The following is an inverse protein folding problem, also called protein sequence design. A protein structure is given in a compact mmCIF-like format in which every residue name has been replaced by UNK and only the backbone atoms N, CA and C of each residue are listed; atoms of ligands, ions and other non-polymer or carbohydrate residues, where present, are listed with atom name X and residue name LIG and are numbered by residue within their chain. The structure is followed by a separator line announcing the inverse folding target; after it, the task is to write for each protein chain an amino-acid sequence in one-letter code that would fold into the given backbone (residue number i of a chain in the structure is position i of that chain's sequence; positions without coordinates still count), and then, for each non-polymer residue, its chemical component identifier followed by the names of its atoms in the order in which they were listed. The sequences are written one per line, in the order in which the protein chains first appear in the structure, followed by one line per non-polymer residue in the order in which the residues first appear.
data_IF_853823861205
#
_entry.id   IF_853823861205
#
_cell.length_a   1.000
_cell.length_b   1.000
_cell.length_c   1.000
_cell.angle_alpha   90.00
_cell.angle_beta   90.00
_cell.angle_gamma   90.00
#
_symmetry.space_group_name_H-M   'P 1'
#
loop_
_entity.id
_entity.type
_entity.pdbx_description
1 polymer ?
#
# COMPACT_ATOMS: atom_id res chain seq x y z
N UNK A 1 -14.34 4.56 27.12
CA UNK A 1 -15.00 5.83 26.43
C UNK A 1 -16.27 4.88 25.68
N UNK A 2 -17.49 4.87 26.37
CA UNK A 2 -18.63 4.49 25.74
C UNK A 2 -18.71 5.10 24.04
N UNK A 3 -19.46 4.78 23.29
CA UNK A 3 -19.89 4.61 21.55
C UNK A 3 -20.52 6.42 21.58
N UNK A 4 -21.13 6.61 22.38
CA UNK A 4 -21.40 8.42 22.17
C UNK A 4 -20.03 8.90 21.97
N UNK A 5 -19.48 8.59 22.57
CA UNK A 5 -18.07 9.66 23.05
C UNK A 5 -17.08 9.58 21.71
N UNK A 6 -16.97 8.14 21.18
CA UNK A 6 -16.49 8.20 19.87
C UNK A 6 -16.73 8.76 18.83
N UNK A 7 -18.29 8.45 18.64
CA UNK A 7 -19.02 9.48 17.69
C UNK A 7 -18.75 10.97 17.76
N UNK A 8 -18.83 11.19 18.82
CA UNK A 8 -18.47 12.65 18.97
C UNK A 8 -17.13 13.18 18.54
N UNK A 9 -16.21 12.52 19.11
CA UNK A 9 -14.41 12.78 18.83
C UNK A 9 -14.69 12.42 16.99
N UNK A 10 -15.32 11.57 16.73
CA UNK A 10 -14.94 11.21 14.86
C UNK A 10 -16.10 12.61 14.29
N UNK A 11 -16.83 13.34 14.79
CA UNK A 11 -17.66 14.42 14.44
C UNK A 11 -16.65 15.49 14.35
N UNK A 12 -15.87 15.62 15.27
CA UNK A 12 -14.90 16.87 15.80
C UNK A 12 -14.04 16.69 14.73
N UNK A 13 -13.04 15.75 14.62
CA UNK A 13 -12.29 15.47 13.70
C UNK A 13 -12.66 15.75 11.99
N UNK A 14 -13.69 15.34 11.77
CA UNK A 14 -14.67 15.44 10.79
C UNK A 14 -14.53 17.00 10.43
N UNK A 15 -15.14 17.69 11.03
CA UNK A 15 -15.48 19.38 10.90
C UNK A 15 -13.87 19.74 10.75
N UNK A 16 -13.24 19.73 11.27
CA UNK A 16 -11.61 19.72 10.93
C UNK A 16 -11.38 19.33 9.91
N UNK A 17 -11.12 18.48 9.53
CA UNK A 17 -10.38 17.96 8.26
C UNK A 17 -11.30 18.42 7.06
N UNK A 18 -12.51 18.64 7.07
CA UNK A 18 -12.86 19.45 6.45
C UNK A 18 -13.00 20.64 5.24
N UNK A 19 -11.96 21.34 6.11
CA UNK A 19 -11.20 22.73 6.45
C UNK A 19 -10.34 22.10 5.20
N UNK A 20 -9.47 22.91 4.35
CA UNK A 20 -8.51 23.41 3.42
C UNK A 20 -7.45 22.94 4.69
N UNK A 21 -6.28 22.48 4.62
CA UNK A 21 -5.16 22.86 5.79
C UNK A 21 -4.55 24.45 5.76
N UNK A 22 -4.64 25.05 4.96
CA UNK A 22 -4.43 26.56 4.75
C UNK A 22 -5.31 27.50 5.83
N UNK A 23 -6.58 26.99 6.08
CA UNK A 23 -7.86 27.41 6.31
C UNK A 23 -7.69 26.76 7.89
N UNK A 24 -6.91 26.12 8.26
CA UNK A 24 -6.47 25.69 9.53
C UNK A 24 -6.28 26.00 11.28
N UNK A 25 -6.87 26.49 12.01
CA UNK A 25 -6.82 27.74 13.20
C UNK A 25 -5.83 27.02 14.07
N UNK A 26 -5.21 27.62 14.86
CA UNK A 26 -4.44 27.29 16.32
C UNK A 26 -4.88 25.96 17.01
N UNK A 27 -6.44 26.53 17.26
CA UNK A 27 -7.40 25.59 17.85
C UNK A 27 -8.03 24.38 17.23
N UNK A 28 -8.25 23.99 16.11
CA UNK A 28 -8.31 23.12 14.72
C UNK A 28 -7.15 22.38 15.04
N UNK A 29 -5.90 22.96 15.04
CA UNK A 29 -4.87 22.06 15.08
C UNK A 29 -4.67 21.28 16.64
N UNK A 30 -4.84 22.09 17.64
CA UNK A 30 -5.20 21.55 19.10
C UNK A 30 -6.00 20.60 19.30
N UNK A 31 -7.20 20.69 18.47
CA UNK A 31 -8.35 19.80 18.36
C UNK A 31 -7.73 18.50 17.99
N UNK A 32 -7.37 18.87 16.86
CA UNK A 32 -6.59 17.20 15.87
C UNK A 32 -5.29 16.46 16.52
N UNK A 33 -4.67 17.56 17.40
CA UNK A 33 -3.87 16.74 18.35
C UNK A 33 -4.30 15.77 19.56
N UNK A 34 -4.94 16.99 19.82
CA UNK A 34 -5.55 16.44 21.45
C UNK A 34 -6.40 14.62 20.69
N UNK A 35 -7.18 15.02 19.94
CA UNK A 35 -8.01 13.61 19.48
C UNK A 35 -7.10 12.66 18.87
N UNK A 36 -6.34 12.61 18.44
CA UNK A 36 -4.88 11.82 17.97
C UNK A 36 -4.58 10.96 18.73
N UNK A 37 -4.21 11.89 20.27
CA UNK A 37 -3.47 11.17 20.50
C UNK A 37 -3.92 10.12 21.53
N UNK A 38 -5.00 9.48 21.24
CA UNK A 38 -5.16 8.35 21.54
C UNK A 38 -4.83 7.13 20.32
N UNK A 39 -3.74 7.35 19.54
CA UNK A 39 -3.22 6.49 19.10
C UNK A 39 -2.03 6.04 18.62
N UNK A 40 -1.42 5.45 19.54
CA UNK A 40 0.20 4.83 20.18
C UNK A 40 0.52 5.69 19.09
N UNK A 41 1.02 5.59 17.65
CA UNK A 41 1.87 6.16 16.64
C UNK A 41 1.79 7.85 16.90
N UNK A 42 1.42 8.48 17.36
CA UNK A 42 0.68 9.86 17.37
C UNK A 42 1.24 10.30 18.98
N UNK A 43 1.48 9.28 19.59
CA UNK A 43 1.85 9.67 21.57
C UNK A 43 3.33 9.42 21.18
N UNK A 44 4.12 8.65 20.10
CA UNK A 44 5.56 8.38 20.28
C UNK A 44 6.07 9.14 19.18
N UNK A 45 5.27 10.14 18.37
CA UNK A 45 5.72 11.85 17.65
C UNK A 45 6.01 12.98 18.40
N UNK A 46 7.46 13.83 18.38
CA UNK A 46 7.83 15.04 19.03
C UNK A 46 6.29 15.80 18.73
N UNK A 47 6.33 16.90 19.80
CA UNK A 47 4.82 18.08 19.39
C UNK A 47 4.76 18.50 18.32
N UNK A 48 5.98 19.12 17.99
CA UNK A 48 6.36 19.83 16.58
C UNK A 48 5.89 19.03 15.21
N UNK A 49 6.28 17.36 15.59
CA UNK A 49 5.96 16.40 14.11
C UNK A 49 4.47 16.18 13.94
N UNK A 50 3.76 16.00 15.74
CA UNK A 50 2.14 15.81 15.93
C UNK A 50 1.13 17.12 15.18
N UNK A 51 1.80 18.54 15.33
CA UNK A 51 1.79 19.58 14.67
C UNK A 51 1.64 19.51 13.23
N UNK A 52 2.62 19.17 12.74
CA UNK A 52 3.32 19.14 11.37
C UNK A 52 2.31 18.60 10.46
N UNK A 53 1.97 17.09 10.83
CA UNK A 53 1.15 16.32 10.68
C UNK A 53 -0.46 16.61 10.61
N UNK A 54 -1.02 17.14 12.08
CA UNK A 54 -2.33 17.83 11.75
C UNK A 54 -2.16 19.02 11.08
N UNK A 55 -1.38 19.43 10.45
CA UNK A 55 -1.22 20.85 9.34
C UNK A 55 -1.47 20.03 7.89
N UNK A 56 -0.58 18.99 8.15
CA UNK A 56 -1.10 18.24 6.53
C UNK A 56 -1.91 16.90 5.97
N UNK A 57 -2.58 16.71 7.17
CA UNK A 57 -3.55 15.84 7.09
C UNK A 57 -4.81 16.39 5.98
N UNK A 58 -5.17 15.44 4.77
CA UNK A 58 -6.29 15.51 4.39
C UNK A 58 -7.42 14.19 4.93
N UNK A 59 -8.44 14.69 4.50
CA UNK A 59 -9.68 13.88 4.15
C UNK A 59 -9.90 12.98 3.00
N UNK A 60 -10.17 11.76 3.14
CA UNK A 60 -9.87 11.51 2.10
C UNK A 60 -11.46 10.90 1.54
N UNK A 61 -12.30 10.36 1.32
CA UNK A 61 -13.43 9.20 1.41
C UNK A 61 -13.92 8.50 0.14
N UNK A 62 -13.92 6.94 0.15
CA UNK A 62 -13.58 6.24 -0.50
C UNK A 62 -15.02 5.59 -0.57
N UNK A 63 -15.76 5.18 -1.30
CA UNK A 63 -17.25 3.95 -1.31
C UNK A 63 -16.19 3.27 -0.76
N UNK A 64 -17.53 1.82 -0.69
CA UNK A 64 -16.83 0.26 -0.34
C UNK A 64 -16.36 -0.11 -1.59
N UNK A 65 -15.56 -1.00 -1.16
CA UNK A 65 -15.07 -2.27 -2.09
C UNK A 65 -13.65 -0.76 -2.97
N UNK A 66 -13.35 0.11 -2.51
CA UNK A 66 -12.76 0.67 -2.89
C UNK A 66 -10.80 0.44 -2.76
N UNK A 67 -9.99 0.11 -3.68
CA UNK A 67 -8.68 0.35 -3.47
C UNK A 67 -8.24 1.52 -3.02
N UNK A 68 -7.79 0.97 -1.65
CA UNK A 68 -6.82 2.02 -1.37
C UNK A 68 -5.31 2.63 -1.81
N UNK A 69 -4.19 1.33 -2.32
CA UNK A 69 -3.30 1.52 -2.55
C UNK A 69 -3.18 -0.15 -3.09
N UNK A 70 -2.21 -0.42 -4.28
CA UNK A 70 -1.82 -1.85 -4.58
C UNK A 70 -0.51 -2.30 -3.67
N UNK A 71 -0.13 -3.34 -3.45
CA UNK A 71 1.48 -4.24 -3.48
C UNK A 71 2.52 -3.88 -4.85
N UNK A 72 3.67 -2.78 -4.27
CA UNK A 72 4.11 -2.66 -5.96
C UNK A 72 4.03 -1.20 -6.04
N UNK A 73 3.22 -0.52 -6.00
CA UNK A 73 2.90 0.92 -6.14
C UNK A 73 3.98 1.40 -5.07
N UNK A 74 4.82 2.97 -6.08
CA UNK A 74 5.47 3.83 -5.22
C UNK A 74 4.31 4.54 -3.92
N UNK A 75 4.79 4.08 -2.65
CA UNK A 75 4.86 4.56 -1.47
C UNK A 75 4.95 6.32 -1.05
N UNK A 76 3.83 7.03 -1.56
CA UNK A 76 4.61 8.62 -0.94
C UNK A 76 3.39 9.42 -0.14
N UNK A 77 2.42 8.47 0.68
CA UNK A 77 1.14 8.53 1.72
C UNK A 77 1.23 7.35 2.33
N UNK A 78 0.39 7.83 3.84
CA UNK A 78 0.17 6.72 4.66
C UNK A 78 -1.46 7.60 5.07
N UNK A 79 -2.13 6.54 5.82
CA UNK A 79 -3.76 6.58 5.72
C UNK A 79 -3.90 6.28 7.23
N UNK A 80 -5.50 7.36 7.76
CA UNK A 80 -5.80 7.17 8.83
C UNK A 80 -7.20 6.98 8.97
N UNK A 81 -7.49 5.58 8.70
CA UNK A 81 -8.79 5.05 9.14
C UNK A 81 -9.66 5.75 10.09
N UNK A 82 -10.77 6.82 9.89
CA UNK A 82 -11.29 7.82 10.71
C UNK A 82 -12.31 7.05 11.07
N UNK A 83 -13.35 6.52 9.87
CA UNK A 83 -14.79 5.29 10.19
C UNK A 83 -14.41 4.37 8.60
N UNK A 84 -15.75 3.32 9.17
CA UNK A 84 -15.45 2.11 8.23
C UNK A 84 -14.28 0.97 8.48
N UNK A 85 -13.91 0.63 7.59
CA UNK A 85 -13.15 -0.91 7.67
C UNK A 85 -12.12 -1.15 6.69
N UNK A 86 -10.90 -1.45 6.99
CA UNK A 86 -9.99 -1.68 5.55
C UNK A 86 -9.72 -3.41 5.32
N UNK A 87 -9.89 -4.08 4.39
CA UNK A 87 -8.60 -5.28 4.25
C UNK A 87 -7.85 -5.66 3.81
N UNK A 88 -6.61 -5.79 4.42
CA UNK A 88 -5.28 -5.75 3.78
C UNK A 88 -4.85 -7.24 3.12
N UNK A 89 -4.45 -7.24 1.71
CA UNK A 89 -3.98 -8.46 1.27
C UNK A 89 -3.19 -8.43 1.16
N UNK A 90 -1.99 -9.50 1.28
CA UNK A 90 -0.88 -9.89 0.36
C UNK A 90 -0.46 -11.00 -0.21
N UNK A 91 0.15 -10.82 -1.32
CA UNK A 91 0.61 -11.44 -2.36
C UNK A 91 1.10 -12.69 -2.34
N UNK A 92 1.48 -14.12 -2.01
CA UNK A 92 1.59 -15.31 -1.22
C UNK A 92 3.00 -15.19 -2.68
N UNK A 93 3.75 -14.93 -2.94
CA UNK A 93 5.17 -15.45 -3.61
C UNK A 93 5.33 -16.70 -4.10
N UNK A 94 5.34 -17.58 -3.07
CA UNK A 94 5.31 -18.77 -3.26
C UNK A 94 4.63 -19.66 -4.43
N UNK A 95 4.18 -19.46 -5.37
CA UNK A 95 3.06 -19.94 -5.73
C UNK A 95 3.11 -19.55 -7.37
N UNK A 96 3.42 -18.66 -7.64
CA UNK A 96 3.56 -18.11 -9.26
C UNK A 96 4.64 -18.50 -9.76
N UNK A 97 6.18 -18.16 -9.21
CA UNK A 97 7.39 -18.91 -10.05
C UNK A 97 7.45 -20.33 -10.77
N UNK A 98 6.67 -20.93 -9.89
CA UNK A 98 6.53 -22.71 -10.66
C UNK A 98 5.64 -22.41 -12.05
N UNK A 99 4.53 -21.52 -11.84
CA UNK A 99 3.54 -21.58 -13.10
C UNK A 99 4.37 -20.95 -14.22
N UNK A 100 5.13 -19.89 -14.13
CA UNK A 100 6.10 -19.43 -15.25
C UNK A 100 7.60 -19.91 -15.79
N UNK A 101 7.79 -20.96 -14.87
CA UNK A 101 8.71 -21.80 -15.25
C UNK A 101 8.29 -22.87 -15.79
N UNK A 102 7.27 -23.78 -15.92
CA UNK A 102 6.46 -24.50 -16.61
C UNK A 102 5.68 -24.25 -18.11
N UNK A 103 5.58 -22.81 -18.05
CA UNK A 103 4.90 -22.19 -19.63
C UNK A 103 6.27 -22.78 -20.24
N UNK A 104 7.66 -21.95 -19.90
CA UNK A 104 9.16 -22.13 -20.88
C UNK A 104 9.08 -23.58 -21.25
N UNK A 105 9.24 -24.16 -20.28
CA UNK A 105 9.66 -25.97 -20.86
C UNK A 105 8.45 -26.38 -21.73
N UNK A 106 7.39 -26.32 -21.60
CA UNK A 106 6.54 -26.63 -22.70
C UNK A 106 6.62 -25.69 -24.50
N UNK A 107 7.30 -24.95 -24.15
CA UNK A 107 7.03 -23.64 -25.56
C UNK A 107 8.44 -24.32 -26.12
N UNK A 108 9.71 -25.29 -25.47
CA UNK A 108 10.77 -25.55 -26.02
C UNK A 108 10.32 -27.49 -26.79
N UNK A 109 9.45 -27.69 -26.25
CA UNK A 109 9.50 -29.27 -26.55
C UNK A 109 8.31 -29.54 -28.05
N UNK A 110 7.81 -28.41 -28.77
CA UNK A 110 7.11 -28.69 -29.66
C UNK A 110 8.06 -27.95 -31.01
N UNK A 111 8.98 -27.88 -31.20
CA UNK A 111 9.86 -27.82 -32.24
C UNK A 111 10.49 -29.40 -33.12
N UNK A 112 9.09 -29.99 -33.27
CA UNK A 112 9.80 -31.15 -34.05
C UNK A 112 10.41 -30.88 -35.54
N UNK A 113 11.44 -30.76 -36.10
CA UNK A 113 12.25 -30.58 -37.53
C UNK A 113 13.55 -31.72 -37.30
N UNK A 114 13.84 -32.90 -37.68
CA UNK A 114 15.36 -33.23 -38.20
C UNK A 114 16.20 -32.89 -39.10
N UNK A 115 16.94 -33.67 -39.95
CA UNK A 115 18.01 -34.63 -39.17
C UNK A 115 18.80 -35.28 -38.96
N UNK A 116 19.17 -36.37 -38.69
CA UNK A 116 20.92 -36.57 -38.09
C UNK A 116 21.92 -36.38 -39.47
N UNK A 117 22.80 -35.44 -38.84
CA UNK A 117 24.18 -35.61 -39.54
C UNK A 117 25.19 -36.43 -38.73
N UNK A 118 25.50 -37.80 -39.44
CA UNK A 118 26.60 -38.59 -39.33
C UNK A 118 27.56 -38.21 -41.01
N UNK A 119 28.60 -37.62 -40.63
CA UNK A 119 29.94 -37.19 -41.13
C UNK A 119 31.48 -37.53 -40.55
N UNK A 120 31.66 -38.88 -41.30
CA UNK A 120 33.12 -39.58 -41.04
C UNK A 120 34.28 -39.46 -41.70
N UNK A 121 35.69 -39.60 -41.14
CA UNK A 121 36.95 -39.38 -41.70
C UNK A 121 37.44 -37.85 -41.75
N UNK A 122 38.39 -37.77 -41.03
CA UNK A 122 39.71 -38.01 -42.02
C UNK A 122 40.71 -37.54 -42.33
N UNK A 123 41.85 -36.63 -42.02
CA UNK A 123 43.19 -36.96 -42.81
C UNK A 123 44.11 -36.01 -41.93
N UNK A 124 45.51 -36.46 -41.85
CA UNK A 124 46.67 -36.16 -40.87
C UNK A 124 47.47 -35.07 -40.93
N UNK A 125 48.20 -34.97 -40.00
CA UNK A 125 49.36 -33.83 -40.05
C UNK A 125 50.34 -33.78 -40.98
N UNK A 126 50.90 -32.94 -41.32
CA UNK A 126 52.50 -32.87 -40.52
C UNK A 126 52.70 -32.84 -39.18
#
# INVERSE_FOLDING_TARGET
PGPQMAEETLRRQLQVLKRPCYRRTVQDLKTLVTSFCKVKFFKELEPAVKLQVCRSLKLDSLPGESIVFREGEPGDKFYIVLSGSVAVYIKDVAVDELASTEERRRSAESSGGGPQALATGAEELP
#
